data_IF_200698566268
#
_entry.id   IF_200698566268
#
_cell.length_a   1.000
_cell.length_b   1.000
_cell.length_c   1.000
_cell.angle_alpha   90.00
_cell.angle_beta   90.00
_cell.angle_gamma   90.00
#
_symmetry.space_group_name_H-M   'P 1'
#
loop_
_entity.id
_entity.type
_entity.pdbx_description
1 polymer ?
#
# COMPACT_ATOMS: atom_id res chain seq x y z
N UNK A 1 -20.85 -11.16 14.90
CA UNK A 1 -21.08 -11.92 13.10
C UNK A 1 -21.94 -11.32 12.19
N UNK A 2 -20.95 -10.61 11.06
CA UNK A 2 -21.32 -10.17 10.24
C UNK A 2 -22.35 -10.43 9.22
N UNK A 3 -21.98 -11.79 8.80
CA UNK A 3 -22.96 -12.87 8.06
C UNK A 3 -24.38 -13.01 8.90
N UNK A 4 -24.50 -13.17 10.04
CA UNK A 4 -25.96 -13.37 10.68
C UNK A 4 -26.43 -11.75 10.64
N UNK A 5 -25.78 -10.37 10.40
CA UNK A 5 -26.67 -9.45 10.79
C UNK A 5 -26.78 -8.95 9.31
N UNK A 6 -25.81 -9.64 8.21
CA UNK A 6 -26.48 -9.40 7.12
C UNK A 6 -27.66 -10.36 6.50
N UNK A 7 -27.32 -11.61 6.97
CA UNK A 7 -28.79 -12.34 6.20
C UNK A 7 -29.68 -12.14 7.03
N UNK A 8 -30.02 -11.56 8.28
CA UNK A 8 -31.54 -10.83 8.67
C UNK A 8 -31.83 -9.51 7.87
N UNK A 9 -31.32 -9.03 7.20
CA UNK A 9 -31.68 -7.84 6.42
C UNK A 9 -31.82 -8.18 5.25
N UNK A 10 -31.57 -9.12 4.75
CA UNK A 10 -31.89 -10.54 3.33
C UNK A 10 -33.52 -10.55 3.62
N UNK A 11 -33.45 -11.18 4.72
CA UNK A 11 -34.89 -11.96 5.38
C UNK A 11 -35.43 -10.60 5.39
N UNK A 12 -35.57 -9.90 6.15
CA UNK A 12 -36.66 -8.74 6.37
C UNK A 12 -36.93 -8.23 4.69
N UNK A 13 -36.19 -7.85 3.96
CA UNK A 13 -36.53 -7.91 2.36
C UNK A 13 -37.47 -9.09 1.54
N UNK A 14 -37.33 -10.16 2.05
CA UNK A 14 -37.99 -11.27 1.51
C UNK A 14 -37.19 -11.87 0.04
N UNK A 15 -36.11 -11.56 0.15
CA UNK A 15 -34.56 -11.81 -0.44
C UNK A 15 -34.38 -13.25 -0.54
N UNK A 16 -34.89 -13.80 -1.65
CA UNK A 16 -34.50 -15.27 -2.09
C UNK A 16 -32.74 -15.62 -2.41
N UNK A 17 -31.80 -15.48 -0.93
CA UNK A 17 -30.01 -15.35 -1.14
C UNK A 17 -30.13 -15.76 0.44
N UNK A 18 -29.16 -16.75 0.40
CA UNK A 18 -28.36 -17.19 1.29
C UNK A 18 -26.69 -16.43 1.22
N UNK A 19 -26.28 -16.38 2.93
CA UNK A 19 -24.69 -15.97 2.88
C UNK A 19 -24.32 -16.68 3.33
N UNK A 20 -23.71 -17.98 1.97
CA UNK A 20 -22.57 -19.36 2.65
C UNK A 20 -21.92 -18.93 3.29
N UNK A 21 -20.98 -17.98 2.78
CA UNK A 21 -19.65 -17.75 3.21
C UNK A 21 -19.07 -16.11 3.47
N UNK A 22 -17.74 -15.94 4.06
CA UNK A 22 -17.24 -14.68 4.14
C UNK A 22 -16.62 -14.65 3.74
N UNK A 23 -15.50 -14.13 2.62
CA UNK A 23 -14.27 -14.18 2.20
C UNK A 23 -13.36 -12.86 1.88
N UNK A 24 -11.98 -12.76 2.40
CA UNK A 24 -11.32 -11.97 2.28
C UNK A 24 -11.23 -11.66 0.58
N UNK A 25 -10.83 -10.72 0.46
CA UNK A 25 -10.54 -9.85 -0.91
C UNK A 25 -9.76 -10.58 -1.88
N UNK A 26 -8.33 -10.67 -1.25
CA UNK A 26 -7.07 -11.44 -1.63
C UNK A 26 -7.41 -13.02 -1.80
N UNK A 27 -7.97 -13.48 -0.97
CA UNK A 27 -8.56 -15.19 -1.10
C UNK A 27 -9.64 -15.37 -2.05
N UNK A 28 -10.13 -14.24 -2.81
CA UNK A 28 -11.31 -14.68 -3.48
C UNK A 28 -10.13 -14.45 -5.32
N UNK A 29 -9.49 -13.81 -4.63
CA UNK A 29 -8.14 -13.84 -6.40
C UNK A 29 -7.86 -15.03 -6.29
N UNK A 30 -6.96 -15.37 -5.16
CA UNK A 30 -6.33 -16.35 -5.61
C UNK A 30 -7.27 -17.66 -5.78
N UNK A 31 -8.85 -17.94 -5.26
CA UNK A 31 -9.32 -19.02 -5.74
C UNK A 31 -9.87 -18.44 -7.63
N UNK A 32 -9.92 -17.06 -7.84
CA UNK A 32 -10.43 -17.14 -9.44
C UNK A 32 -9.35 -17.98 -10.31
N UNK A 33 -7.90 -17.53 -9.94
CA UNK A 33 -7.15 -18.03 -10.51
C UNK A 33 -7.41 -19.44 -10.56
N UNK A 34 -7.26 -19.89 -9.49
CA UNK A 34 -7.60 -21.85 -9.46
C UNK A 34 -8.34 -22.09 -10.23
N UNK A 35 -9.67 -21.49 -10.10
CA UNK A 35 -11.02 -22.04 -10.83
C UNK A 35 -10.88 -21.83 -12.28
N UNK A 36 -9.93 -20.64 -12.92
CA UNK A 36 -9.36 -20.81 -14.08
C UNK A 36 -8.51 -21.65 -14.57
N UNK A 37 -8.31 -22.44 -13.72
CA UNK A 37 -7.23 -23.79 -14.17
C UNK A 37 -6.05 -22.96 -14.18
N UNK A 38 -5.45 -21.77 -13.95
CA UNK A 38 -3.98 -21.36 -13.46
C UNK A 38 -3.65 -22.06 -12.27
N UNK A 39 -1.56 -22.20 -12.86
CA UNK A 39 -1.23 -22.58 -11.86
C UNK A 39 -0.41 -21.56 -10.95
N UNK A 40 -1.79 -21.21 -9.85
CA UNK A 40 -1.53 -20.00 -9.24
C UNK A 40 -1.50 -20.79 -7.26
N UNK A 41 -0.18 -20.48 -6.63
CA UNK A 41 -0.12 -20.42 -5.46
C UNK A 41 0.02 -19.34 -4.43
N UNK A 42 -0.21 -18.19 -4.98
CA UNK A 42 -0.12 -16.78 -4.26
C UNK A 42 -0.81 -15.85 -5.05
N UNK A 43 -1.94 -15.14 -4.19
CA UNK A 43 -2.05 -14.24 -4.37
C UNK A 43 -1.59 -12.92 -3.68
N UNK A 44 -1.29 -11.75 -4.30
CA UNK A 44 -0.91 -10.31 -3.44
C UNK A 44 -1.65 -9.38 -4.15
N UNK A 45 -2.00 -8.29 -3.10
CA UNK A 45 -2.53 -7.08 -3.47
C UNK A 45 -2.07 -6.39 -2.93
N UNK A 46 -1.41 -5.25 -3.73
CA UNK A 46 -0.56 -3.89 -3.31
C UNK A 46 -1.82 -2.85 -4.31
N UNK A 47 -2.07 -1.96 -3.21
CA UNK A 47 -2.71 -0.87 -3.73
C UNK A 47 -2.22 0.24 -2.62
N UNK A 48 -3.54 0.64 -2.05
CA UNK A 48 -3.64 1.69 -0.73
C UNK A 48 -3.40 0.85 0.32
N UNK A 49 -3.58 -0.42 0.40
CA UNK A 49 -3.50 -1.69 1.73
C UNK A 49 -2.31 -2.27 0.77
N UNK A 50 -2.09 -3.49 1.77
CA UNK A 50 -1.19 -4.90 1.29
C UNK A 50 -1.82 -6.10 1.93
N UNK A 51 -2.07 -7.30 1.40
CA UNK A 51 -1.92 -8.41 1.59
C UNK A 51 -1.56 -9.55 0.50
N UNK A 52 -1.33 -11.08 1.70
CA UNK A 52 -1.22 -11.93 0.30
C UNK A 52 -1.95 -13.11 0.72
N UNK A 53 -2.14 -13.91 0.32
CA UNK A 53 -2.72 -14.91 0.48
C UNK A 53 -1.74 -16.49 -0.72
N UNK A 54 -1.78 -17.57 0.32
CA UNK A 54 -1.03 -18.53 -0.50
C UNK A 54 -1.71 -19.99 -0.18
N UNK A 55 -1.24 -20.74 -0.73
CA UNK A 55 -1.96 -22.02 -0.70
C UNK A 55 -0.79 -23.15 0.58
N UNK A 56 -0.87 -23.51 1.50
CA UNK A 56 -0.41 -24.80 2.05
C UNK A 56 -0.95 -25.96 2.47
N UNK A 57 0.28 -26.68 2.70
CA UNK A 57 -0.37 -28.29 3.45
C UNK A 57 -0.67 -28.28 4.80
N UNK A 58 -1.26 -28.82 5.08
CA UNK A 58 -2.28 -28.80 6.12
C UNK A 58 -0.82 -29.82 6.72
N UNK A 59 -0.60 -30.81 6.10
CA UNK A 59 0.73 -30.76 7.29
C UNK A 59 1.32 -30.15 7.82
N UNK A 60 1.67 -28.82 7.66
CA UNK A 60 2.28 -27.36 8.17
C UNK A 60 2.04 -26.96 9.26
N UNK A 61 0.85 -27.16 9.10
CA UNK A 61 0.03 -26.58 10.46
C UNK A 61 0.00 -26.99 11.71
N UNK A 62 0.79 -26.07 12.64
CA UNK A 62 0.77 -27.15 13.83
C UNK A 62 -0.64 -26.86 14.91
N UNK A 63 -1.35 -25.53 14.71
CA UNK A 63 -2.26 -25.11 14.99
C UNK A 63 -3.51 -26.54 15.14
N UNK A 64 -4.07 -26.51 16.60
CA UNK A 64 -5.58 -27.06 16.69
C UNK A 64 -6.55 -26.73 15.81
N UNK A 65 -6.50 -26.29 14.07
CA UNK A 65 -7.54 -26.04 13.60
C UNK A 65 -7.89 -27.43 13.02
N UNK A 66 -9.52 -27.23 13.09
CA UNK A 66 -10.05 -28.62 12.51
C UNK A 66 -10.37 -28.54 10.63
N UNK A 67 -9.63 -29.52 10.09
CA UNK A 67 -9.87 -29.15 8.51
C UNK A 67 -11.04 -30.44 8.16
N UNK A 68 -11.35 -29.80 6.97
CA UNK A 68 -12.26 -30.71 6.24
C UNK A 68 -11.67 -32.19 6.29
N UNK A 69 -12.56 -32.94 6.33
CA UNK A 69 -11.97 -34.20 5.83
C UNK A 69 -11.38 -35.07 4.61
N UNK A 70 -10.12 -35.39 4.51
CA UNK A 70 -9.12 -35.50 3.27
C UNK A 70 -8.41 -34.38 3.00
N UNK A 71 -8.57 -32.91 3.35
CA UNK A 71 -8.05 -31.49 2.88
C UNK A 71 -6.49 -32.08 2.72
N UNK A 72 -5.76 -31.25 1.66
CA UNK A 72 -4.06 -31.59 1.79
C UNK A 72 -4.09 -30.31 1.64
N UNK A 73 -4.51 -29.42 1.29
CA UNK A 73 -4.32 -27.75 1.46
C UNK A 73 -5.42 -27.03 2.10
N UNK A 74 -5.13 -25.57 2.55
CA UNK A 74 -6.03 -24.63 2.72
C UNK A 74 -5.31 -23.30 2.27
N UNK A 75 -5.99 -22.67 1.74
CA UNK A 75 -5.86 -21.19 1.74
C UNK A 75 -4.98 -20.09 3.12
N UNK A 76 -4.18 -19.70 2.93
CA UNK A 76 -3.42 -18.60 4.31
C UNK A 76 -3.62 -17.80 3.92
N UNK A 77 -4.73 -16.74 4.61
CA UNK A 77 -4.54 -15.06 4.86
C UNK A 77 -3.54 -14.82 5.33
N UNK A 78 -2.67 -14.25 4.69
CA UNK A 78 -1.34 -13.82 6.14
C UNK A 78 -1.91 -12.29 6.59
N UNK A 79 -2.40 -11.91 6.32
CA UNK A 79 -2.71 -10.77 6.87
C UNK A 79 -1.44 -9.77 6.96
N UNK A 80 -0.55 -9.90 5.92
CA UNK A 80 0.98 -9.54 5.66
C UNK A 80 1.09 -7.90 6.14
N UNK A 81 0.13 -7.24 6.12
CA UNK A 81 0.23 -5.61 6.31
C UNK A 81 0.71 -5.51 7.63
N UNK A 82 0.53 -6.21 8.47
CA UNK A 82 1.13 -6.04 9.97
C UNK A 82 2.72 -6.67 10.47
N UNK A 83 3.09 -7.34 9.23
CA UNK A 83 5.04 -7.56 9.35
C UNK A 83 5.04 -6.41 9.74
N UNK A 84 6.22 -6.84 11.08
CA UNK A 84 7.66 -6.15 10.66
C UNK A 84 6.76 -5.58 12.66
N UNK A 85 5.74 -5.52 13.03
CA UNK A 85 5.36 -4.44 14.44
C UNK A 85 5.70 -5.22 15.65
N UNK A 86 6.55 -6.80 15.39
CA UNK A 86 7.63 -7.24 16.10
C UNK A 86 8.71 -6.34 16.72
N UNK A 87 9.25 -5.50 15.30
CA UNK A 87 10.80 -4.61 15.62
C UNK A 87 11.52 -5.68 13.70
N UNK A 88 10.95 -6.32 13.08
CA UNK A 88 12.04 -7.25 12.18
C UNK A 88 11.72 -6.31 11.08
N UNK A 89 10.90 -5.42 11.14
CA UNK A 89 11.57 -4.29 9.87
C UNK A 89 12.15 -2.99 10.53
N UNK A 90 12.72 -2.86 11.86
CA UNK A 90 12.97 -1.52 12.39
C UNK A 90 14.04 -1.13 11.71
N UNK A 91 15.38 -1.96 11.13
CA UNK A 91 16.28 -1.56 10.37
C UNK A 91 16.01 -0.48 9.60
N UNK A 92 14.87 -1.02 8.71
CA UNK A 92 14.54 -0.43 7.33
C UNK A 92 14.15 1.17 7.25
N UNK A 93 13.24 1.49 8.48
CA UNK A 93 12.60 2.56 8.75
C UNK A 93 13.73 3.75 8.64
N UNK A 94 13.26 4.91 8.29
CA UNK A 94 13.93 5.62 8.46
C UNK A 94 13.13 6.91 9.28
N UNK A 95 13.93 8.22 9.16
CA UNK A 95 13.19 9.23 10.59
C UNK A 95 12.22 9.70 9.85
N UNK A 96 11.54 9.20 8.58
CA UNK A 96 9.95 9.75 7.86
C UNK A 96 9.19 8.75 8.12
N UNK A 97 9.16 7.31 8.43
CA UNK A 97 8.98 6.22 8.52
C UNK A 97 8.21 6.04 10.25
N UNK A 98 9.14 6.56 11.06
CA UNK A 98 9.18 7.08 12.56
C UNK A 98 8.31 8.39 12.86
N UNK A 99 8.27 9.60 11.96
CA UNK A 99 7.76 10.33 12.27
C UNK A 99 6.10 10.24 12.02
N UNK A 100 6.31 9.47 11.06
CA UNK A 100 4.92 9.20 10.28
C UNK A 100 3.90 8.47 11.09
N UNK A 101 4.43 7.18 11.46
CA UNK A 101 3.58 6.01 12.09
C UNK A 101 2.61 6.59 13.64
N UNK A 102 3.18 7.68 14.22
CA UNK A 102 2.53 8.26 15.45
C UNK A 102 1.27 8.68 15.41
N UNK A 103 0.91 9.43 14.23
CA UNK A 103 0.11 10.58 13.61
C UNK A 103 -0.34 9.64 12.69
N UNK A 104 -0.93 8.40 12.03
CA UNK A 104 -1.33 7.65 11.00
C UNK A 104 -2.88 6.83 12.02
N UNK A 105 -3.52 6.36 11.13
CA UNK A 105 -4.63 5.93 11.55
C UNK A 105 -4.03 4.91 12.51
N UNK A 106 -3.62 4.24 12.49
CA UNK A 106 -2.88 3.12 13.38
C UNK A 106 -1.73 2.64 13.81
N UNK A 107 -1.27 3.49 14.67
CA UNK A 107 -0.48 3.99 15.42
C UNK A 107 0.12 2.56 15.90
N UNK A 108 1.43 2.63 15.17
CA UNK A 108 2.13 1.00 15.58
C UNK A 108 2.02 -0.57 14.92
N UNK A 109 0.85 -0.37 14.21
CA UNK A 109 0.33 -1.29 13.32
C UNK A 109 0.66 -1.37 11.78
N UNK A 110 0.09 -1.81 11.28
CA UNK A 110 0.33 -1.77 9.20
C UNK A 110 2.09 -1.88 9.26
N UNK A 111 2.79 -2.26 10.14
CA UNK A 111 4.07 -1.69 9.83
C UNK A 111 4.70 -2.12 8.19
N UNK A 112 4.06 -2.97 7.85
CA UNK A 112 4.87 -3.39 6.55
C UNK A 112 4.18 -2.78 5.12
N UNK A 113 2.90 -2.49 5.58
CA UNK A 113 1.62 -1.92 4.59
C UNK A 113 1.69 -0.39 4.65
N UNK A 114 2.88 0.38 6.01
CA UNK A 114 3.12 1.52 5.84
C UNK A 114 4.24 1.96 4.92
N UNK A 115 5.14 0.70 4.83
CA UNK A 115 6.40 1.09 3.87
C UNK A 115 6.24 0.69 2.51
N UNK A 116 5.06 -0.24 1.98
CA UNK A 116 4.70 -0.11 0.73
C UNK A 116 3.82 0.17 0.36
N UNK A 117 2.51 0.50 0.83
CA UNK A 117 1.11 0.94 0.64
C UNK A 117 1.22 2.19 -0.50
N UNK A 118 0.51 2.61 -1.49
CA UNK A 118 1.00 3.33 -2.18
C UNK A 118 0.70 5.11 -1.50
N UNK A 119 -0.53 4.81 -0.95
CA UNK A 119 -1.16 6.26 0.40
C UNK A 119 0.25 6.55 1.12
N UNK A 120 0.74 5.50 1.85
CA UNK A 120 1.56 6.01 2.41
C UNK A 120 3.17 5.88 1.89
N UNK A 121 3.52 5.86 0.85
CA UNK A 121 4.54 6.23 -0.01
C UNK A 121 4.56 7.69 -0.24
N UNK A 122 2.98 7.76 -0.77
CA UNK A 122 3.15 9.38 -1.18
C UNK A 122 2.92 10.26 0.16
N UNK A 123 2.64 9.97 1.50
CA UNK A 123 2.81 10.87 2.25
C UNK A 123 4.27 10.91 3.04
N UNK A 124 5.14 9.99 2.77
CA UNK A 124 6.12 9.86 2.90
C UNK A 124 7.15 10.48 1.88
N UNK A 125 6.54 10.94 0.82
CA UNK A 125 7.89 11.70 -0.14
C UNK A 125 7.08 12.65 0.23
N UNK A 126 5.58 12.95 0.32
CA UNK A 126 5.17 14.35 0.82
C UNK A 126 6.35 15.38 2.04
N UNK A 127 6.46 14.42 3.50
CA UNK A 127 7.49 14.79 4.04
C UNK A 127 8.86 14.88 4.19
N UNK A 128 8.99 14.52 3.23
CA UNK A 128 10.48 14.20 2.58
C UNK A 128 10.71 15.87 1.31
N UNK A 129 9.58 15.80 0.90
CA UNK A 129 9.92 17.50 0.13
C UNK A 129 9.49 18.70 1.01
N UNK A 130 8.88 18.43 2.12
CA UNK A 130 8.59 19.35 3.31
C UNK A 130 9.54 19.51 4.12
N UNK A 131 10.58 18.47 4.30
CA UNK A 131 11.75 18.82 4.70
C UNK A 131 12.68 19.57 3.53
N UNK A 132 12.67 19.27 2.59
CA UNK A 132 13.63 19.56 1.84
C UNK A 132 13.44 21.17 1.69
N UNK A 133 12.46 21.54 1.32
CA UNK A 133 11.99 22.87 1.28
C UNK A 133 11.88 23.94 2.38
N UNK A 134 12.19 23.05 3.91
CA UNK A 134 12.54 23.86 4.74
C UNK A 134 13.71 24.00 5.06
N UNK A 135 14.60 23.63 4.34
CA UNK A 135 15.83 23.36 4.28
C UNK A 135 16.19 24.40 3.21
N UNK A 136 15.46 24.86 2.50
CA UNK A 136 15.75 25.82 1.15
C UNK A 136 15.84 25.28 -0.36
N UNK A 137 15.86 23.72 -0.11
CA UNK A 137 16.99 23.15 -1.29
C UNK A 137 15.83 23.29 -2.57
N UNK A 138 14.46 23.01 -2.08
CA UNK A 138 13.55 22.79 -3.58
C UNK A 138 12.39 23.95 -3.09
N UNK A 139 11.59 24.55 -3.59
CA UNK A 139 10.48 25.15 -3.88
C UNK A 139 10.89 26.73 -3.73
N UNK A 140 12.33 27.05 -3.48
CA UNK A 140 12.28 28.65 -3.03
C UNK A 140 12.33 28.56 -1.18
N UNK A 141 12.33 27.94 -0.82
CA UNK A 141 12.18 27.22 0.61
C UNK A 141 10.75 27.52 0.85
N UNK A 142 9.17 27.86 -0.04
CA UNK A 142 8.25 28.11 0.36
C UNK A 142 7.13 26.80 0.13
N UNK A 143 6.51 26.67 1.37
CA UNK A 143 6.21 25.21 1.04
C UNK A 143 4.77 25.70 0.27
N UNK A 144 4.48 24.47 -0.49
CA UNK A 144 2.71 24.90 -1.26
C UNK A 144 1.93 24.77 -0.80
N UNK A 145 0.73 25.78 -0.66
CA UNK A 145 -0.35 25.40 0.29
C UNK A 145 -1.19 23.65 -0.10
N UNK A 146 -1.11 23.71 -1.59
CA UNK A 146 -1.99 22.48 -1.68
C UNK A 146 -1.31 21.33 -1.14
N UNK A 147 -0.26 21.43 -0.36
CA UNK A 147 0.81 19.93 -0.21
C UNK A 147 0.58 20.28 1.81
N UNK A 148 -0.37 21.26 2.25
CA UNK A 148 0.45 21.55 3.41
C UNK A 148 -1.46 20.25 4.66
N UNK A 149 -2.02 19.93 3.46
CA UNK A 149 -2.54 18.73 4.33
C UNK A 149 -1.98 17.46 4.62
N UNK A 150 -2.49 16.83 5.27
CA UNK A 150 -2.22 15.42 5.24
C UNK A 150 -3.02 14.25 4.50
N UNK A 151 -2.07 13.51 3.46
CA UNK A 151 -2.54 12.74 2.61
C UNK A 151 -2.87 14.02 1.51
N UNK A 152 -2.54 15.17 0.87
CA UNK A 152 -2.47 16.01 -0.15
C UNK A 152 -1.89 15.66 -0.83
N UNK A 153 -1.04 14.63 -1.10
CA UNK A 153 0.16 14.15 -2.47
C UNK A 153 -0.89 13.03 -2.86
N UNK A 154 -1.48 13.05 -3.87
CA UNK A 154 -2.21 11.59 -3.83
C UNK A 154 -1.14 10.68 -4.81
N UNK A 155 -1.78 9.09 -4.34
CA UNK A 155 -0.75 8.29 -4.78
C UNK A 155 -0.36 8.15 -6.69
N UNK A 156 -1.21 8.55 -7.17
CA UNK A 156 -0.98 9.00 -8.21
C UNK A 156 -0.02 9.65 -9.03
N UNK A 157 0.17 10.37 -8.52
CA UNK A 157 1.56 11.78 -8.77
C UNK A 157 2.58 10.76 -8.92
N UNK A 158 2.75 9.96 -7.76
CA UNK A 158 4.19 9.01 -7.87
C UNK A 158 3.91 8.08 -9.26
N UNK A 159 2.59 7.44 -9.73
CA UNK A 159 2.79 6.63 -11.09
C UNK A 159 3.12 7.59 -12.25
N UNK A 160 1.82 8.80 -12.09
CA UNK A 160 2.25 9.32 -13.58
C UNK A 160 3.82 10.36 -13.58
N UNK A 161 4.71 10.77 -12.98
CA UNK A 161 5.33 11.30 -13.27
C UNK A 161 6.80 10.59 -14.01
N UNK A 162 6.43 8.76 -13.12
CA UNK A 162 7.16 7.67 -13.61
C UNK A 162 7.06 7.13 -15.28
N UNK A 163 6.27 8.11 -15.78
CA UNK A 163 6.19 7.88 -17.69
C UNK A 163 6.92 8.56 -18.18
N UNK A 164 7.04 10.26 -17.60
CA UNK A 164 8.25 10.50 -17.66
C UNK A 164 9.11 10.14 -18.76
N UNK A 165 9.76 10.14 -19.97
CA UNK A 165 11.25 9.66 -20.23
C UNK A 165 12.09 9.55 -19.59
N UNK A 166 13.51 9.18 -19.69
CA UNK A 166 14.95 9.94 -19.10
C UNK A 166 14.95 11.34 -19.92
N UNK A 167 15.23 12.04 -18.39
CA UNK A 167 15.70 13.06 -18.96
C UNK A 167 14.87 14.32 -19.43
N UNK A 168 13.32 13.90 -19.48
CA UNK A 168 12.18 14.30 -19.95
C UNK A 168 11.53 14.78 -18.47
N UNK A 169 11.01 15.78 -18.57
CA UNK A 169 10.33 16.42 -16.89
C UNK A 169 8.91 16.98 -17.50
N UNK A 170 8.54 16.80 -18.57
CA UNK A 170 7.42 17.65 -18.63
C UNK A 170 5.66 17.35 -17.95
N UNK A 171 5.73 16.46 -17.60
CA UNK A 171 4.39 15.26 -16.54
C UNK A 171 4.65 16.36 -15.42
N UNK A 172 6.16 16.04 -14.77
CA UNK A 172 6.40 16.33 -13.66
C UNK A 172 6.37 17.87 -13.73
N UNK A 173 6.96 18.47 -14.52
CA UNK A 173 7.03 20.19 -14.30
C UNK A 173 4.97 20.31 -14.50
N UNK A 174 4.89 20.06 -15.23
CA UNK A 174 3.08 20.02 -15.55
C UNK A 174 2.56 20.15 -14.13
N UNK A 175 2.59 19.18 -13.41
CA UNK A 175 1.46 18.21 -12.31
C UNK A 175 2.09 19.83 -11.22
N UNK A 176 3.49 19.84 -10.97
CA UNK A 176 3.91 20.44 -10.01
C UNK A 176 3.53 21.82 -10.12
N UNK A 177 3.11 22.51 -11.20
CA UNK A 177 3.13 24.09 -11.36
C UNK A 177 1.60 24.13 -11.34
N UNK A 178 0.91 23.13 -12.19
CA UNK A 178 -0.79 23.67 -12.51
C UNK A 178 -1.28 23.17 -11.62
N UNK A 179 -0.95 21.10 -10.93
CA UNK A 179 -1.72 20.69 -10.14
C UNK A 179 -1.60 21.28 -8.66
N UNK A 180 -0.57 21.08 -8.16
CA UNK A 180 0.22 21.96 -7.14
C UNK A 180 0.67 23.25 -6.59
N UNK A 181 -0.15 24.01 -7.51
CA UNK A 181 0.25 25.86 -7.42
C UNK A 181 1.85 26.20 -7.25
N UNK A 182 2.73 25.48 -7.97
CA UNK A 182 4.35 25.80 -7.25
C UNK A 182 5.10 26.63 -8.27
N UNK A 183 4.66 27.93 -8.62
CA UNK A 183 5.07 29.23 -9.40
C UNK A 183 6.57 29.29 -9.09
N UNK A 184 7.31 28.79 -8.38
CA UNK A 184 8.91 29.02 -8.01
C UNK A 184 9.59 28.06 -8.61
N UNK A 185 9.17 27.39 -9.44
CA UNK A 185 9.44 25.75 -9.97
C UNK A 185 11.20 26.06 -10.80
N UNK A 186 12.36 25.36 -10.16
CA UNK A 186 13.23 25.29 -10.69
C UNK A 186 13.23 24.09 -10.91
N UNK A 187 14.09 24.11 -12.39
CA UNK A 187 14.72 23.10 -13.66
C UNK A 187 15.22 21.97 -12.35
N UNK A 188 15.90 22.35 -11.42
CA UNK A 188 16.58 21.50 -9.82
C UNK A 188 15.67 20.66 -9.39
N UNK A 189 14.64 21.73 -8.89
CA UNK A 189 13.35 21.35 -7.99
C UNK A 189 12.35 19.87 -8.65
N UNK A 190 12.52 20.12 -10.04
CA UNK A 190 11.62 18.55 -10.61
C UNK A 190 12.58 17.43 -10.68
N UNK A 191 14.22 17.67 -10.70
CA UNK A 191 15.21 16.31 -10.79
C UNK A 191 15.28 16.08 -9.44
N UNK A 192 15.15 16.81 -8.45
CA UNK A 192 14.92 16.57 -6.90
C UNK A 192 13.78 16.14 -6.26
N UNK A 193 12.86 15.97 -7.04
CA UNK A 193 11.48 15.54 -6.77
C UNK A 193 11.29 14.22 -7.45
N UNK A 194 11.56 13.86 -8.59
CA UNK A 194 11.66 12.74 -9.57
C UNK A 194 12.58 11.63 -8.31
N UNK A 195 13.10 12.48 -8.14
CA UNK A 195 14.55 11.54 -7.31
C UNK A 195 14.12 10.87 -5.82
N UNK A 196 13.04 12.03 -5.37
CA UNK A 196 12.79 10.98 -4.21
C UNK A 196 11.90 10.40 -4.24
N UNK A 197 10.68 10.50 -5.11
CA UNK A 197 9.73 9.45 -5.77
C UNK A 197 10.18 8.05 -5.74
N UNK A 198 10.75 8.19 -7.13
CA UNK A 198 11.82 7.02 -7.49
C UNK A 198 12.17 6.29 -5.72
N UNK A 199 13.00 7.01 -5.22
CA UNK A 199 13.60 6.10 -4.29
C UNK A 199 12.51 5.32 -3.07
N UNK A 200 11.97 5.97 -2.92
CA UNK A 200 10.73 5.85 -2.09
C UNK A 200 9.66 4.66 -2.66
N UNK A 201 9.83 4.70 -4.26
CA UNK A 201 8.81 3.66 -5.17
C UNK A 201 9.91 2.57 -5.14
N UNK A 202 10.98 2.79 -5.29
CA UNK A 202 12.06 1.48 -5.33
C UNK A 202 12.42 0.92 -4.12
N UNK A 203 12.49 1.72 -3.31
CA UNK A 203 12.46 0.75 -1.54
C UNK A 203 11.02 0.02 -1.31
N UNK A 204 9.95 0.93 -1.71
CA UNK A 204 8.71 -0.47 -1.71
C UNK A 204 8.55 -1.44 -2.79
N UNK A 205 9.22 -1.11 -4.14
CA UNK A 205 9.11 -2.26 -4.66
C UNK A 205 10.19 -3.50 -4.30
N UNK A 206 11.49 -2.59 -3.68
CA UNK A 206 12.33 -4.18 -3.06
C UNK A 206 12.25 -4.78 -1.74
N UNK A 207 11.20 -4.16 -1.29
CA UNK A 207 10.71 -4.95 -0.16
C UNK A 207 9.57 -5.64 -0.31
N UNK A 208 8.74 -5.64 -1.29
CA UNK A 208 7.54 -6.07 -2.07
C UNK A 208 8.09 -7.52 -2.46
N UNK A 209 9.03 -7.19 -3.28
CA UNK A 209 9.93 -8.49 -4.26
C UNK A 209 10.64 -9.25 -2.92
N UNK A 210 10.86 -8.93 -2.06
CA UNK A 210 12.03 -9.47 -0.70
C UNK A 210 10.69 -10.97 -0.13
N UNK A 211 9.78 -11.43 -0.35
CA UNK A 211 9.20 -12.09 0.13
C UNK A 211 8.96 -13.37 -0.48
N UNK A 212 10.31 -13.74 -0.83
CA UNK A 212 10.90 -15.37 -1.45
C UNK A 212 11.08 -16.18 -0.04
#
# INVERSE_FOLDING_TARGET
DVVKTLQKQFDKRALNVECVALINDTVSTLQACIADGEDCCVSFILNDGVNAVYEEKVTNIHRDDIFEKGAKTVLINTEVAGFGESGALNRFLTIFDRRFDPISEMPGRLRYEKLVGGLYQAEIVRQILYELTNLGQIFGGIWPEKLQDYKSLHPSFLCIIERDPPYLFYTTEFLLKEHYDIENLKAEDVYIVRYVCKAVVYRAACLTASGR
#
